data_IF_453850007446
#
_entry.id   IF_453850007446
#
_cell.length_a   1.000
_cell.length_b   1.000
_cell.length_c   1.000
_cell.angle_alpha   90.00
_cell.angle_beta   90.00
_cell.angle_gamma   90.00
#
_symmetry.space_group_name_H-M   'P 1'
#
loop_
_entity.id
_entity.type
_entity.pdbx_description
1 polymer ?
#
# COMPACT_ATOMS: atom_id res chain seq x y z
N UNK A 1 25.03 20.90 5.07
CA UNK A 1 24.20 20.59 6.31
C UNK A 1 22.47 20.46 6.02
N UNK A 2 21.70 20.98 4.89
CA UNK A 2 20.49 21.35 4.81
C UNK A 2 20.41 20.33 3.92
N UNK A 3 21.41 20.02 2.91
CA UNK A 3 21.09 19.09 1.51
C UNK A 3 21.36 17.43 1.63
N UNK A 4 22.28 17.51 2.97
CA UNK A 4 22.41 16.12 3.49
C UNK A 4 21.26 15.67 4.51
N UNK A 5 20.50 16.59 4.88
CA UNK A 5 19.33 15.98 5.61
C UNK A 5 18.12 15.50 4.48
N UNK A 6 18.70 16.42 3.72
CA UNK A 6 17.17 15.71 2.65
C UNK A 6 17.35 14.71 1.60
N UNK A 7 18.58 14.29 1.35
CA UNK A 7 19.11 12.84 1.32
C UNK A 7 18.99 11.89 1.76
N UNK A 8 19.03 12.18 3.22
CA UNK A 8 18.73 11.52 4.25
C UNK A 8 17.23 10.95 4.56
N UNK A 9 16.72 11.89 4.57
CA UNK A 9 14.87 11.42 4.24
C UNK A 9 14.54 11.35 2.93
N UNK A 10 15.30 11.75 2.15
CA UNK A 10 14.56 10.86 0.57
C UNK A 10 15.39 9.55 0.94
N UNK A 11 16.65 8.71 1.21
CA UNK A 11 16.84 7.71 1.63
C UNK A 11 15.92 6.75 2.63
N UNK A 12 15.72 7.31 3.52
CA UNK A 12 14.85 7.10 4.49
C UNK A 12 13.04 6.66 3.92
N UNK A 13 12.98 7.53 2.72
CA UNK A 13 11.34 7.38 2.12
C UNK A 13 11.13 6.24 1.05
N UNK A 14 12.85 6.05 0.50
CA UNK A 14 12.72 5.15 0.06
C UNK A 14 12.72 3.87 0.55
N UNK A 15 13.38 3.61 1.12
CA UNK A 15 13.24 1.99 2.02
C UNK A 15 11.66 2.12 2.33
N UNK A 16 11.05 3.09 3.36
CA UNK A 16 9.68 2.66 3.90
C UNK A 16 9.02 2.27 2.43
N UNK A 17 9.13 2.79 1.06
CA UNK A 17 8.26 2.37 -0.41
C UNK A 17 8.46 0.94 -0.73
N UNK A 18 9.76 0.45 -0.70
CA UNK A 18 10.47 -0.60 -0.81
C UNK A 18 9.84 -1.58 -0.11
N UNK A 19 10.05 -1.71 1.23
CA UNK A 19 9.19 -2.40 2.71
C UNK A 19 7.65 -2.49 1.72
N UNK A 20 7.20 -1.20 1.71
CA UNK A 20 5.23 -1.52 1.35
C UNK A 20 4.92 -2.19 0.35
N UNK A 21 6.25 -2.23 -1.12
CA UNK A 21 5.90 -3.02 -1.93
C UNK A 21 5.64 -4.21 -2.09
N UNK A 22 7.17 -5.05 -1.03
CA UNK A 22 6.83 -6.17 -0.79
C UNK A 22 5.84 -6.77 -0.26
N UNK A 23 5.49 -6.42 0.48
CA UNK A 23 4.34 -6.39 1.54
C UNK A 23 3.02 -6.67 0.91
N UNK A 24 2.76 -5.54 -0.29
CA UNK A 24 1.57 -5.57 -1.13
C UNK A 24 1.55 -7.25 -2.17
N UNK A 25 3.15 -7.16 -2.73
CA UNK A 25 3.04 -8.20 -3.26
C UNK A 25 2.91 -9.68 -2.79
N UNK A 26 3.73 -9.56 -1.55
CA UNK A 26 3.05 -11.01 -0.95
C UNK A 26 1.65 -11.40 -0.25
N UNK A 27 1.00 -10.26 -0.01
CA UNK A 27 -0.62 -9.96 0.16
C UNK A 27 -1.09 -10.50 -1.22
N UNK A 28 -1.24 -10.25 -1.96
CA UNK A 28 -1.66 -10.35 -3.17
C UNK A 28 -1.41 -11.55 -4.04
N UNK A 29 -0.23 -11.81 -3.69
CA UNK A 29 0.28 -13.32 -3.85
C UNK A 29 -0.29 -14.73 -3.04
N UNK A 30 -0.78 -14.22 -2.25
CA UNK A 30 -1.32 -15.25 -1.12
C UNK A 30 -3.13 -15.35 -1.22
N UNK A 31 -3.06 -14.24 -1.21
CA UNK A 31 -5.05 -14.02 -1.52
C UNK A 31 -5.48 -14.99 -2.62
N UNK A 32 -4.15 -15.18 -3.97
CA UNK A 32 -4.19 -15.73 -5.05
C UNK A 32 -4.19 -17.16 -4.84
N UNK A 33 -2.83 -17.65 -4.02
CA UNK A 33 -2.66 -19.22 -4.14
C UNK A 33 -3.86 -19.59 -3.21
N UNK A 34 -4.77 -18.70 -2.74
CA UNK A 34 -5.15 -19.67 -1.37
C UNK A 34 -6.69 -19.39 -2.22
N UNK A 35 -6.92 -18.75 -3.58
CA UNK A 35 -8.21 -18.79 -4.11
C UNK A 35 -9.49 -17.74 -3.78
N UNK A 36 -8.76 -16.96 -2.79
CA UNK A 36 -9.99 -16.00 -2.11
C UNK A 36 -10.89 -14.88 -2.47
N UNK A 37 -9.74 -14.54 -3.54
CA UNK A 37 -10.35 -13.26 -4.70
C UNK A 37 -9.76 -13.47 -5.89
N UNK A 38 -10.33 -13.39 -7.02
CA UNK A 38 -10.29 -13.38 -8.20
C UNK A 38 -10.62 -11.57 -8.56
N UNK A 39 -9.05 -11.07 -8.91
CA UNK A 39 -8.46 -10.11 -9.45
C UNK A 39 -8.35 -9.87 -11.15
N UNK A 40 -9.57 -9.17 -11.40
CA UNK A 40 -9.04 -8.56 -13.06
C UNK A 40 -7.70 -7.89 -12.82
N UNK A 41 -7.03 -7.15 -13.98
CA UNK A 41 -5.91 -6.33 -13.47
C UNK A 41 -6.46 -4.80 -13.31
N UNK A 42 -7.67 -4.08 -13.60
CA UNK A 42 -7.59 -2.94 -13.24
C UNK A 42 -7.72 -3.39 -11.04
N UNK A 43 -9.24 -3.65 -11.37
CA UNK A 43 -8.73 -4.20 -9.68
C UNK A 43 -7.54 -4.29 -8.66
N UNK A 44 -6.77 -5.79 -9.37
CA UNK A 44 -5.69 -5.56 -8.88
C UNK A 44 -4.77 -3.79 -8.93
N UNK A 45 -4.84 -3.35 -9.80
CA UNK A 45 -3.88 -1.97 -9.77
C UNK A 45 -4.33 -0.75 -8.69
N UNK A 46 -5.97 -0.97 -8.42
CA UNK A 46 -6.57 -0.27 -7.35
C UNK A 46 -6.71 -0.80 -6.21
N UNK A 47 -6.58 -2.39 -6.01
CA UNK A 47 -6.06 -2.97 -4.57
C UNK A 47 -4.63 -2.19 -4.20
N UNK A 48 -3.76 -2.52 -5.05
CA UNK A 48 -2.16 -2.00 -5.02
C UNK A 48 -2.08 -0.54 -4.47
N UNK A 49 -2.49 0.12 -5.28
CA UNK A 49 -2.58 1.92 -4.69
C UNK A 49 -3.32 1.79 -4.14
N UNK A 50 -4.27 1.51 -3.14
CA UNK A 50 -4.66 1.41 -1.69
C UNK A 50 -4.16 1.11 -0.57
N UNK A 51 -3.44 0.04 -1.08
CA UNK A 51 -2.73 -0.65 0.09
C UNK A 51 -1.45 -0.23 0.00
N UNK A 52 -0.71 0.79 -1.14
CA UNK A 52 0.31 1.37 -1.15
C UNK A 52 0.26 2.66 -0.53
N UNK A 53 -0.48 3.31 -0.16
CA UNK A 53 -0.64 4.65 0.23
C UNK A 53 -1.40 4.14 1.64
N UNK A 54 -2.01 3.48 2.03
CA UNK A 54 -2.42 2.81 3.65
C UNK A 54 -0.40 3.03 4.63
N UNK A 55 -0.04 1.55 3.73
CA UNK A 55 1.28 1.64 4.27
C UNK A 55 2.16 2.60 4.30
N UNK A 56 2.63 2.70 3.13
CA UNK A 56 3.23 4.42 3.05
C UNK A 56 3.01 5.92 3.62
N UNK A 57 1.63 5.89 3.91
CA UNK A 57 0.53 7.16 4.63
C UNK A 57 1.03 7.59 6.05
N UNK A 58 2.35 8.02 6.09
CA UNK A 58 2.72 8.78 7.64
C UNK A 58 1.86 9.36 8.57
N UNK A 59 0.21 8.81 8.55
CA UNK A 59 -0.57 9.23 9.17
C UNK A 59 -1.87 8.40 9.37
N UNK A 60 -1.93 8.05 10.66
CA UNK A 60 -2.49 6.83 11.02
C UNK A 60 -3.92 6.53 10.02
N UNK A 61 -4.19 5.64 9.10
CA UNK A 61 -5.14 5.25 8.22
C UNK A 61 -6.41 5.33 8.75
N UNK A 62 -6.98 6.43 8.71
CA UNK A 62 -8.80 6.45 9.58
C UNK A 62 -9.35 5.49 8.65
N UNK A 63 -10.06 4.62 9.09
CA UNK A 63 -11.18 3.70 8.64
C UNK A 63 -11.84 4.51 8.00
N UNK A 64 -11.92 4.07 6.46
CA UNK A 64 -13.30 4.81 5.81
C UNK A 64 -14.34 3.68 6.17
N UNK A 65 -15.16 3.98 7.60
CA UNK A 65 -15.58 2.65 7.52
C UNK A 65 -16.88 3.22 6.97
N UNK A 66 -17.15 2.43 5.86
CA UNK A 66 -18.21 2.53 4.71
C UNK A 66 -19.57 1.94 5.21
N UNK A 67 -20.12 2.37 5.99
CA UNK A 67 -22.26 2.02 6.60
C UNK A 67 -23.03 2.12 5.87
N UNK A 68 -22.48 2.55 4.14
CA UNK A 68 -23.17 2.89 3.42
C UNK A 68 -23.74 1.73 2.92
N UNK A 69 -25.26 0.90 3.25
CA UNK A 69 -25.70 -0.16 2.97
C UNK A 69 -25.60 0.05 1.70
N UNK A 70 -25.16 -0.77 1.03
CA UNK A 70 -25.23 -1.29 -0.99
C UNK A 70 -27.18 -1.57 -1.02
N UNK A 71 -27.75 -0.44 -1.06
CA UNK A 71 -29.12 -0.76 -1.71
C UNK A 71 -29.04 -0.67 -2.84
#
# INVERSE_FOLDING_TARGET
LQRQQASAIIAARQKIVEGAVGMVEMALEQLSRNNVVELDEERKAAMVSNLLVVLCGNRDAQPIVNSGSIY
#
